data_IF_918338080191
#
_entry.id   IF_918338080191
#
_cell.length_a   1.000
_cell.length_b   1.000
_cell.length_c   1.000
_cell.angle_alpha   90.00
_cell.angle_beta   90.00
_cell.angle_gamma   90.00
#
_symmetry.space_group_name_H-M   'P 1'
#
loop_
_entity.id
_entity.type
_entity.pdbx_description
1 polymer ?
#
# COMPACT_ATOMS: atom_id res chain seq x y z
N UNK A 1 -45.88 -11.20 -0.04
CA UNK A 1 -44.97 -12.15 0.34
C UNK A 1 -43.81 -12.65 0.20
N UNK A 2 -43.71 -13.07 -1.42
CA UNK A 2 -42.40 -13.34 -2.24
C UNK A 2 -41.85 -12.14 -2.87
N UNK A 3 -41.96 -11.10 -3.11
CA UNK A 3 -41.84 -9.46 -3.59
C UNK A 3 -41.21 -8.72 -2.20
N UNK A 4 -41.11 -9.23 -1.10
CA UNK A 4 -40.68 -9.06 0.10
C UNK A 4 -39.44 -9.09 0.35
N UNK A 5 -39.55 -10.58 -0.03
CA UNK A 5 -38.12 -11.66 0.45
C UNK A 5 -37.56 -11.95 -0.67
N UNK A 6 -37.41 -11.34 -2.28
CA UNK A 6 -36.94 -11.11 -3.32
C UNK A 6 -36.26 -9.67 -3.11
N UNK A 7 -36.66 -8.86 -2.24
CA UNK A 7 -36.02 -6.82 -1.88
C UNK A 7 -35.22 -7.99 -0.90
N UNK A 8 -35.08 -8.57 0.04
CA UNK A 8 -34.26 -8.83 1.28
C UNK A 8 -32.95 -9.31 0.55
N UNK A 9 -33.49 -10.45 -0.70
CA UNK A 9 -32.27 -10.72 -1.04
C UNK A 9 -31.61 -10.36 -1.69
N UNK A 10 -31.79 -9.19 -2.09
CA UNK A 10 -30.68 -7.82 -2.87
C UNK A 10 -30.08 -6.79 -1.80
N UNK A 11 -28.16 -6.65 -2.44
CA UNK A 11 -27.72 -6.31 -1.87
C UNK A 11 -28.53 -4.40 -1.77
N UNK A 12 -28.49 -4.21 -0.41
CA UNK A 12 -28.97 -3.05 -0.04
C UNK A 12 -27.86 -1.60 -0.94
N UNK A 13 -26.87 -2.14 -1.58
CA UNK A 13 -25.91 -1.20 -1.99
C UNK A 13 -25.37 -1.97 -3.36
N UNK A 14 -24.45 -0.83 -4.39
CA UNK A 14 -23.73 -1.24 -5.21
C UNK A 14 -22.21 -1.42 -4.82
N UNK A 15 -22.02 -0.78 -3.94
CA UNK A 15 -20.16 -1.32 -3.29
C UNK A 15 -20.57 -0.62 -1.74
N UNK A 16 -20.53 -1.34 -0.77
CA UNK A 16 -19.78 -1.37 0.55
C UNK A 16 -19.02 -0.67 0.81
N UNK A 17 -17.72 -0.66 0.54
CA UNK A 17 -17.08 0.33 0.69
C UNK A 17 -16.11 -0.03 -0.51
N UNK A 18 -15.48 1.37 -0.36
CA UNK A 18 -14.34 1.59 -1.26
C UNK A 18 -12.91 1.70 -0.21
N UNK A 19 -11.54 1.00 -0.37
CA UNK A 19 -10.65 0.93 0.53
C UNK A 19 -9.34 1.22 -0.18
N UNK A 20 -8.21 1.82 0.37
CA UNK A 20 -6.78 2.14 -0.46
C UNK A 20 -5.67 1.38 0.79
N UNK A 21 -5.54 -0.10 0.44
CA UNK A 21 -4.19 -1.10 1.03
C UNK A 21 -3.32 -0.46 0.42
N UNK A 22 -2.49 -0.56 1.75
CA UNK A 22 -1.03 -0.40 0.96
C UNK A 22 -0.14 -0.60 2.85
N UNK A 23 1.38 -0.21 2.15
CA UNK A 23 1.98 0.33 3.50
C UNK A 23 2.16 1.76 4.14
N UNK A 24 2.13 1.71 5.56
CA UNK A 24 2.36 3.27 6.01
C UNK A 24 3.46 3.29 5.70
N UNK A 25 4.24 4.18 5.25
CA UNK A 25 5.52 4.39 4.99
C UNK A 25 6.35 4.25 5.59
N UNK A 26 7.39 3.24 5.03
CA UNK A 26 8.90 3.15 5.73
C UNK A 26 9.33 4.30 5.93
N UNK A 27 9.56 4.37 7.69
CA UNK A 27 10.39 4.85 8.14
C UNK A 27 11.10 3.77 7.75
N UNK A 28 11.97 4.13 6.77
CA UNK A 28 13.52 3.34 6.54
C UNK A 28 14.13 4.20 7.74
N UNK A 29 14.28 4.14 8.59
CA UNK A 29 15.31 4.00 9.58
C UNK A 29 16.62 3.35 8.96
N UNK A 30 16.98 4.40 8.21
CA UNK A 30 18.51 4.51 7.14
C UNK A 30 19.10 4.65 8.40
N UNK A 31 20.39 3.76 8.88
CA UNK A 31 21.53 3.35 9.52
C UNK A 31 22.09 4.94 8.93
N UNK A 32 22.54 5.70 9.63
CA UNK A 32 22.84 7.33 9.47
C UNK A 32 24.25 6.81 9.05
N UNK A 33 24.98 7.13 7.64
CA UNK A 33 25.71 6.88 7.08
C UNK A 33 26.65 7.28 7.50
N UNK A 34 27.06 7.58 8.57
CA UNK A 34 28.53 7.81 8.93
C UNK A 34 28.81 6.79 10.40
N UNK A 35 29.52 6.13 10.28
CA UNK A 35 30.63 4.94 11.34
C UNK A 35 31.54 4.71 10.04
N UNK A 36 32.60 5.54 9.64
CA UNK A 36 33.39 4.69 9.01
C UNK A 36 34.73 5.42 9.97
N UNK A 37 35.24 4.52 11.20
CA UNK A 37 36.49 4.73 12.13
C UNK A 37 35.94 4.12 13.30
N UNK A 38 37.14 3.21 13.93
CA UNK A 38 37.71 2.72 14.86
C UNK A 38 37.14 1.29 15.27
N UNK A 39 38.24 0.49 15.49
CA UNK A 39 38.10 -0.56 15.85
C UNK A 39 37.49 -1.42 17.72
N UNK A 40 37.07 -2.40 17.68
CA UNK A 40 37.22 -2.70 19.30
C UNK A 40 36.44 -3.92 19.50
N UNK A 41 36.98 -4.87 20.32
CA UNK A 41 36.57 -6.10 20.64
C UNK A 41 35.43 -6.54 21.59
N UNK A 42 34.68 -7.40 21.36
CA UNK A 42 34.32 -7.46 22.68
C UNK A 42 32.36 -8.43 22.28
N UNK A 43 32.66 -9.72 22.93
CA UNK A 43 31.60 -10.42 22.47
C UNK A 43 30.38 -10.54 23.12
N UNK A 44 29.00 -11.75 22.57
CA UNK A 44 27.67 -11.34 22.94
C UNK A 44 27.11 -11.96 21.45
N UNK A 45 25.20 -12.55 22.53
CA UNK A 45 24.99 -13.35 21.79
C UNK A 45 24.52 -13.55 20.55
N UNK A 46 23.94 -14.30 19.54
CA UNK A 46 23.18 -14.69 18.37
C UNK A 46 21.91 -14.07 18.18
N UNK A 47 21.69 -13.43 17.54
CA UNK A 47 20.59 -13.18 17.09
C UNK A 47 19.93 -12.57 16.04
N UNK A 48 19.68 -13.62 14.69
CA UNK A 48 19.43 -13.41 13.07
C UNK A 48 19.93 -12.42 12.43
N UNK A 49 21.41 -12.52 12.03
CA UNK A 49 21.61 -12.12 10.62
C UNK A 49 20.52 -12.10 9.45
N UNK A 50 20.22 -10.73 9.23
CA UNK A 50 19.35 -10.89 8.17
C UNK A 50 20.52 -10.87 6.90
N UNK A 51 20.34 -11.05 5.56
CA UNK A 51 21.77 -10.89 5.01
C UNK A 51 21.49 -9.44 4.47
N UNK A 52 21.99 -8.34 4.52
CA UNK A 52 22.16 -7.17 3.34
C UNK A 52 22.77 -7.13 2.34
N UNK A 53 22.62 -8.48 1.61
CA UNK A 53 23.10 -8.30 0.41
C UNK A 53 22.81 -7.81 -0.73
N UNK A 54 23.62 -7.12 -1.82
CA UNK A 54 22.60 -6.78 -3.08
C UNK A 54 21.64 -7.43 -3.82
N UNK A 55 21.05 -8.81 -3.31
CA UNK A 55 20.01 -9.60 -3.82
C UNK A 55 19.44 -10.31 -2.71
N UNK A 56 19.19 -9.34 -1.99
CA UNK A 56 18.32 -9.93 -0.42
C UNK A 56 16.73 -9.15 -1.43
N UNK A 57 15.51 -10.26 -1.43
CA UNK A 57 14.23 -9.88 -1.76
C UNK A 57 14.04 -8.21 -0.96
N UNK A 58 13.75 -7.26 -0.92
CA UNK A 58 13.19 -6.60 -0.59
C UNK A 58 11.94 -6.64 0.51
N UNK A 59 12.00 -5.87 1.76
CA UNK A 59 11.26 -6.31 3.15
C UNK A 59 10.12 -6.35 2.66
N UNK A 60 9.08 -7.70 2.75
CA UNK A 60 7.51 -7.18 3.12
C UNK A 60 7.01 -6.75 4.00
N UNK A 61 6.46 -5.46 3.40
CA UNK A 61 5.27 -4.89 4.69
C UNK A 61 4.17 -5.53 4.73
N UNK A 62 4.06 -5.20 6.20
CA UNK A 62 2.28 -6.03 6.55
C UNK A 62 1.12 -4.75 5.54
N UNK A 63 0.04 -5.12 5.19
CA UNK A 63 -0.84 -4.93 4.10
C UNK A 63 -1.84 -3.72 5.96
N UNK A 64 -1.84 -2.42 5.20
CA UNK A 64 -2.68 -2.01 6.38
C UNK A 64 -3.76 -0.93 5.44
N UNK A 65 -4.64 -1.01 5.92
CA UNK A 65 -5.96 0.19 5.27
C UNK A 65 -5.58 1.71 5.56
N UNK A 66 -5.08 2.07 4.83
CA UNK A 66 -4.64 3.36 4.63
C UNK A 66 -5.98 4.60 4.86
N UNK A 67 -7.01 4.28 3.71
CA UNK A 67 -7.98 4.76 3.76
C UNK A 67 -9.35 4.13 3.20
N UNK A 68 -10.18 4.30 3.70
CA UNK A 68 -11.80 3.55 3.47
C UNK A 68 -12.87 4.91 3.08
N UNK A 69 -14.32 4.44 2.40
CA UNK A 69 -15.07 5.46 2.34
C UNK A 69 -15.99 3.94 2.18
N UNK A 70 -17.44 4.29 2.75
CA UNK A 70 -17.22 5.41 4.14
C UNK A 70 -16.41 5.02 5.49
N UNK A 71 -16.38 6.51 6.32
CA UNK A 71 -15.03 6.38 6.70
C UNK A 71 -15.57 5.34 8.20
N UNK A 72 -17.09 5.15 8.54
CA UNK A 72 -17.54 4.83 9.64
C UNK A 72 -17.95 2.74 8.88
N UNK A 73 -18.22 1.83 9.71
CA UNK A 73 -19.06 0.44 9.58
C UNK A 73 -20.20 0.67 9.09
N UNK A 74 -20.67 0.24 8.27
CA UNK A 74 -22.20 -0.30 8.03
C UNK A 74 -22.59 -1.22 8.64
N UNK A 75 -24.27 -1.32 9.49
CA UNK A 75 -24.54 -1.75 10.31
C UNK A 75 -24.53 -3.34 10.12
N UNK A 76 -25.21 -3.33 8.69
CA UNK A 76 -25.58 -4.86 8.11
C UNK A 76 -24.17 -5.44 7.84
N UNK A 77 -22.86 -4.44 7.25
CA UNK A 77 -21.61 -5.42 7.64
C UNK A 77 -20.51 -4.52 7.71
N UNK A 78 -20.33 -5.03 8.79
CA UNK A 78 -18.82 -4.34 9.56
C UNK A 78 -17.97 -4.93 8.37
N UNK A 79 -16.73 -3.84 8.10
CA UNK A 79 -15.70 -4.19 6.95
C UNK A 79 -14.71 -5.11 7.47
N UNK A 80 -14.62 -6.37 7.25
CA UNK A 80 -13.55 -6.95 8.01
C UNK A 80 -12.15 -6.50 7.89
N UNK A 81 -11.46 -6.74 8.91
CA UNK A 81 -10.00 -5.93 9.05
C UNK A 81 -9.04 -6.65 8.30
N UNK A 82 -8.78 -7.92 7.82
CA UNK A 82 -8.31 -9.03 7.66
C UNK A 82 -8.28 -8.86 5.59
N UNK A 83 -9.51 -7.96 5.46
CA UNK A 83 -9.70 -7.56 4.11
C UNK A 83 -8.67 -7.07 3.19
N UNK A 84 -7.53 -6.76 4.14
CA UNK A 84 -6.49 -5.62 3.80
C UNK A 84 -4.98 -7.00 2.79
N UNK A 85 -5.69 -8.32 3.80
CA UNK A 85 -4.46 -9.41 3.35
C UNK A 85 -4.98 -10.37 1.88
N UNK A 86 -6.49 -9.98 1.52
CA UNK A 86 -7.01 -10.39 0.62
C UNK A 86 -6.56 -9.20 -0.71
N UNK A 87 -6.32 -7.86 -0.39
CA UNK A 87 -6.04 -7.06 -1.22
C UNK A 87 -4.71 -7.62 -2.31
N UNK A 88 -4.06 -7.88 -1.17
CA UNK A 88 -2.46 -8.25 -0.74
C UNK A 88 -1.74 -9.21 0.03
N UNK A 89 -1.94 -10.10 -1.36
CA UNK A 89 -1.45 -11.55 -0.18
C UNK A 89 -0.39 -12.00 -0.16
N UNK A 90 0.79 -11.42 -1.10
CA UNK A 90 2.15 -11.53 -0.74
C UNK A 90 2.79 -10.26 0.12
N UNK A 91 2.00 -9.42 0.80
CA UNK A 91 2.12 -8.24 1.14
C UNK A 91 2.71 -6.95 0.50
N UNK A 92 3.17 -5.91 0.76
CA UNK A 92 3.14 -4.64 0.45
C UNK A 92 5.12 -4.69 0.07
N UNK A 93 5.18 -4.58 -1.04
CA UNK A 93 6.46 -4.67 -1.26
C UNK A 93 6.76 -3.35 -2.46
N UNK A 94 8.42 -2.87 -2.05
CA UNK A 94 8.81 -1.97 -2.85
C UNK A 94 10.28 -2.08 -3.64
N UNK A 95 10.09 -1.71 -4.87
CA UNK A 95 11.10 -1.92 -6.15
C UNK A 95 11.71 -1.08 -5.76
N UNK A 96 13.01 -0.91 -6.17
CA UNK A 96 14.45 -0.49 -6.17
C UNK A 96 13.98 0.86 -7.14
N UNK A 97 14.87 1.94 -7.44
CA UNK A 97 14.70 2.79 -8.65
C UNK A 97 15.55 2.17 -10.27
N UNK A 98 16.33 1.71 -10.52
CA UNK A 98 16.20 0.97 -11.21
C UNK A 98 15.06 -0.06 -11.78
N UNK A 99 13.83 -0.35 -11.15
CA UNK A 99 13.03 -0.88 -11.61
C UNK A 99 11.47 -0.38 -11.14
N UNK A 100 11.56 0.67 -10.88
CA UNK A 100 10.69 1.65 -10.39
C UNK A 100 9.86 1.85 -11.83
N UNK A 101 10.72 2.28 -12.95
CA UNK A 101 10.11 2.55 -14.40
C UNK A 101 9.43 1.60 -14.72
N UNK A 102 9.51 0.41 -15.23
CA UNK A 102 8.22 -0.98 -15.53
C UNK A 102 7.61 -1.16 -14.36
N UNK A 103 7.75 -1.31 -13.35
CA UNK A 103 6.84 -1.81 -12.21
C UNK A 103 5.91 -0.94 -11.99
N UNK A 104 5.87 0.66 -12.17
CA UNK A 104 4.89 1.71 -11.95
C UNK A 104 3.89 1.68 -13.32
N UNK A 105 4.14 0.96 -14.40
CA UNK A 105 3.04 0.34 -15.34
C UNK A 105 2.31 -0.54 -15.03
N UNK A 106 2.77 -1.61 -14.49
CA UNK A 106 2.59 -2.76 -14.29
C UNK A 106 1.66 -3.16 -13.11
N UNK A 107 0.41 -3.18 -13.21
CA UNK A 107 -1.19 -3.15 -12.50
C UNK A 107 -1.82 -4.64 -12.68
N UNK A 108 -1.90 -5.50 -11.63
CA UNK A 108 -2.48 -6.00 -11.27
C UNK A 108 -3.88 -6.35 -11.14
N UNK A 109 -4.82 -6.72 -11.83
CA UNK A 109 -6.63 -6.64 -11.58
C UNK A 109 -6.90 -7.96 -10.92
N UNK A 110 -7.94 -8.63 -10.26
CA UNK A 110 -8.01 -9.56 -9.41
C UNK A 110 -9.56 -9.39 -8.54
N UNK A 111 -9.76 -10.35 -8.53
CA UNK A 111 -11.47 -10.56 -7.61
C UNK A 111 -11.31 -11.50 -6.66
N UNK A 112 -11.51 -11.60 -5.22
CA UNK A 112 -11.87 -12.09 -4.14
C UNK A 112 -13.47 -12.02 -3.78
N UNK A 113 -13.74 -13.22 -3.05
CA UNK A 113 -14.87 -13.22 -2.33
C UNK A 113 -14.70 -13.50 -0.79
N UNK A 114 -15.54 -12.98 0.00
CA UNK A 114 -15.96 -13.26 1.19
C UNK A 114 -17.31 -13.35 1.52
N UNK A 115 -17.35 -14.63 2.27
CA UNK A 115 -18.74 -15.68 2.40
C UNK A 115 -19.07 -15.39 4.03
N UNK A 116 -19.98 -14.29 4.14
CA UNK A 116 -20.26 -14.29 5.82
C UNK A 116 -21.03 -15.94 6.35
N UNK A 117 -20.46 -16.28 7.18
CA UNK A 117 -20.60 -17.90 7.52
C UNK A 117 -22.24 -18.29 8.23
N UNK A 118 -22.97 -16.92 8.53
CA UNK A 118 -23.95 -17.46 9.37
C UNK A 118 -25.07 -16.70 8.66
N UNK A 119 -24.91 -16.10 7.56
CA UNK A 119 -26.03 -15.45 6.20
C UNK A 119 -26.07 -16.29 5.03
N UNK A 120 -24.94 -17.41 4.71
CA UNK A 120 -24.52 -17.36 3.66
C UNK A 120 -24.20 -16.24 2.70
N UNK A 121 -24.34 -14.89 2.65
CA UNK A 121 -24.23 -14.16 1.79
C UNK A 121 -22.62 -14.04 1.49
N UNK A 122 -22.18 -14.21 0.23
CA UNK A 122 -21.14 -13.60 -0.29
C UNK A 122 -20.86 -12.21 -0.77
N UNK A 123 -19.77 -11.53 -0.51
CA UNK A 123 -19.36 -10.56 -1.63
C UNK A 123 -18.51 -10.49 -1.81
N UNK A 124 -18.29 -9.90 -3.52
CA UNK A 124 -17.38 -9.88 -3.72
C UNK A 124 -16.30 -8.30 -3.92
N UNK A 125 -14.91 -8.68 -3.61
CA UNK A 125 -14.10 -7.64 -3.59
C UNK A 125 -13.53 -7.27 -5.01
N UNK A 126 -12.99 -5.88 -5.30
CA UNK A 126 -12.50 -6.06 -6.59
C UNK A 126 -10.95 -5.09 -6.66
N UNK A 127 -9.75 -5.88 -6.40
CA UNK A 127 -8.72 -5.26 -6.43
C UNK A 127 -7.92 -4.46 -7.99
N UNK A 128 -7.38 -4.06 -7.40
CA UNK A 128 -5.96 -3.31 -8.27
C UNK A 128 -5.05 -2.62 -7.77
N UNK A 129 -4.20 -3.59 -7.85
CA UNK A 129 -2.79 -3.54 -7.01
C UNK A 129 -1.54 -2.67 -8.06
N UNK A 130 -1.12 -2.08 -7.94
CA UNK A 130 -0.37 -1.06 -8.54
C UNK A 130 0.96 -0.31 -7.80
N UNK A 131 2.10 -0.39 -8.21
CA UNK A 131 3.52 0.24 -7.58
C UNK A 131 2.67 2.02 -7.74
N UNK A 132 3.00 2.24 -6.83
CA UNK A 132 3.38 3.83 -6.67
C UNK A 132 4.70 4.68 -6.33
N UNK A 133 4.89 5.42 -6.93
CA UNK A 133 6.12 6.43 -6.54
C UNK A 133 6.25 6.82 -4.89
N UNK A 134 7.01 6.45 -4.03
CA UNK A 134 7.39 6.55 -2.69
C UNK A 134 8.24 8.04 -2.70
N UNK A 135 7.63 8.99 -2.54
CA UNK A 135 8.40 10.25 -2.28
C UNK A 135 9.58 10.26 -0.85
N UNK A 136 10.50 9.99 -0.63
CA UNK A 136 11.74 9.88 0.47
C UNK A 136 11.33 10.95 1.23
N UNK A 137 10.77 11.27 2.18
CA UNK A 137 10.74 12.19 3.44
C UNK A 137 11.96 12.22 3.81
N UNK A 138 13.37 12.86 3.64
CA UNK A 138 13.97 12.87 4.50
C UNK A 138 13.48 14.06 5.23
N UNK A 139 13.44 13.13 6.50
CA UNK A 139 13.05 14.05 7.77
C UNK A 139 14.22 15.48 7.75
N UNK A 140 14.00 16.61 7.77
CA UNK A 140 15.25 17.73 7.91
C UNK A 140 15.72 17.45 9.18
N UNK A 141 17.24 17.40 8.98
CA UNK A 141 18.20 17.92 9.91
C UNK A 141 18.56 18.83 9.02
N UNK A 142 17.62 20.14 9.75
CA UNK A 142 18.23 21.66 9.57
C UNK A 142 19.67 21.87 8.78
N UNK A 143 19.94 22.13 7.86
CA UNK A 143 21.59 23.09 7.52
C UNK A 143 21.74 23.08 6.43
N UNK A 144 21.60 23.87 5.28
CA UNK A 144 22.62 24.43 4.58
C UNK A 144 23.08 23.58 3.22
N UNK A 145 22.67 23.95 2.09
CA UNK A 145 23.98 24.19 0.91
C UNK A 145 24.23 22.98 0.37
N UNK A 146 24.47 22.86 -0.81
CA UNK A 146 25.40 22.54 -1.77
C UNK A 146 24.88 21.32 -3.35
N UNK A 147 24.07 22.04 -4.07
CA UNK A 147 24.38 21.35 -5.56
C UNK A 147 24.85 19.86 -5.90
N UNK A 148 23.35 19.48 -6.47
CA UNK A 148 23.89 18.65 -7.40
C UNK A 148 22.45 18.88 -8.47
N UNK A 149 22.54 20.13 -9.63
CA UNK A 149 21.87 20.58 -10.27
C UNK A 149 22.09 19.81 -11.81
N UNK A 150 20.67 18.92 -12.34
CA UNK A 150 20.86 19.03 -13.38
C UNK A 150 19.70 18.18 -13.88
N UNK A 151 19.22 19.64 -14.82
CA UNK A 151 18.10 20.06 -15.52
C UNK A 151 17.31 19.39 -15.68
N UNK A 152 15.59 19.86 -14.74
CA UNK A 152 14.87 21.14 -16.01
C UNK A 152 13.93 20.38 -16.86
N UNK A 153 12.88 20.81 -16.54
CA UNK A 153 11.51 20.96 -17.77
C UNK A 153 10.90 19.55 -18.19
N UNK A 154 9.83 19.43 -17.02
CA UNK A 154 8.25 19.46 -17.82
C UNK A 154 7.60 19.49 -16.74
N UNK A 155 6.55 19.93 -16.17
CA UNK A 155 5.55 20.01 -15.05
C UNK A 155 4.45 19.19 -15.61
N UNK A 156 4.56 17.76 -15.42
CA UNK A 156 3.87 16.62 -15.36
C UNK A 156 2.37 16.91 -14.43
N UNK A 157 1.41 17.92 -14.99
CA UNK A 157 0.27 18.52 -14.95
C UNK A 157 -0.62 17.49 -13.89
N UNK A 158 -0.74 18.27 -12.77
CA UNK A 158 -1.58 17.56 -11.43
C UNK A 158 -2.96 18.31 -11.68
N UNK A 159 -3.59 18.97 -12.88
CA UNK A 159 -4.50 19.17 -13.66
C UNK A 159 -5.47 18.06 -13.97
N UNK A 160 -4.67 17.60 -14.81
CA UNK A 160 -5.36 16.40 -16.23
C UNK A 160 -5.80 15.10 -15.34
N UNK A 161 -5.34 14.61 -14.15
CA UNK A 161 -5.63 13.39 -13.21
C UNK A 161 -7.09 13.92 -12.68
N UNK A 162 -7.31 15.01 -12.41
CA UNK A 162 -8.54 15.73 -11.14
C UNK A 162 -9.62 15.48 -12.26
N UNK A 163 -9.74 15.92 -13.23
CA UNK A 163 -10.47 15.85 -14.20
C UNK A 163 -11.74 14.32 -15.15
N UNK A 164 -10.92 13.84 -15.30
CA UNK A 164 -11.30 12.46 -15.26
C UNK A 164 -12.04 11.73 -14.82
N UNK A 165 -12.79 12.00 -13.21
CA UNK A 165 -13.52 11.39 -12.45
C UNK A 165 -15.12 12.12 -12.38
N UNK A 166 -15.18 13.23 -12.91
CA UNK A 166 -16.12 14.38 -13.34
C UNK A 166 -17.43 14.09 -13.94
N UNK A 167 -17.02 13.29 -15.17
CA UNK A 167 -17.93 13.26 -15.69
C UNK A 167 -18.20 11.57 -16.27
N UNK A 168 -19.06 10.93 -15.75
CA UNK A 168 -20.78 10.44 -16.32
C UNK A 168 -21.62 10.44 -15.78
#
# INVERSE_FOLDING_TARGET
MAEQQQRDSLCPRLIDYLAIVGARAAVVSRPPANVAAGGGAGGGPSGGLQPTGPNSPPPVQIPELLRRYPPTDHTDFPLPLDMVYFCQPEGCVSVGPRRTGSAVRDATSFVFALTDKDSGKTRYGICVNFYRPVEKYVAGVGGGGGQSASNARKGRNSTFRRESWRKS
#
